data_IF_087002901627
#
_entry.id   IF_087002901627
#
_cell.length_a   1.000
_cell.length_b   1.000
_cell.length_c   1.000
_cell.angle_alpha   90.00
_cell.angle_beta   90.00
_cell.angle_gamma   90.00
#
_symmetry.space_group_name_H-M   'P 1'
#
loop_
_entity.id
_entity.type
_entity.pdbx_description
1 polymer ?
#
# COMPACT_ATOMS: atom_id res chain seq x y z
N UNK A 1 26.10 -16.10 3.20
CA UNK A 1 26.93 -15.58 1.78
C UNK A 1 27.84 -17.13 1.49
N UNK A 2 28.42 -17.12 2.39
CA UNK A 2 29.81 -18.68 2.10
C UNK A 2 29.22 -19.61 1.52
N UNK A 3 28.08 -20.22 2.91
CA UNK A 3 27.55 -21.47 3.23
C UNK A 3 26.71 -21.63 1.77
N UNK A 4 26.12 -20.63 1.25
CA UNK A 4 25.28 -20.33 -0.20
C UNK A 4 25.92 -20.61 -1.33
N UNK A 5 27.66 -19.85 -1.42
CA UNK A 5 28.36 -20.91 -2.25
C UNK A 5 28.79 -21.75 -2.25
N UNK A 6 28.94 -22.58 -1.34
CA UNK A 6 29.17 -23.54 -1.12
C UNK A 6 28.03 -24.90 -1.58
N UNK A 7 26.92 -24.78 -1.71
CA UNK A 7 25.79 -25.60 -1.93
C UNK A 7 25.96 -25.15 -3.46
N UNK A 8 26.13 -24.17 -3.85
CA UNK A 8 26.15 -24.08 -5.58
C UNK A 8 26.95 -25.04 -6.10
N UNK A 9 28.24 -24.50 -5.43
CA UNK A 9 29.19 -25.28 -6.10
C UNK A 9 29.06 -27.10 -6.01
N UNK A 10 28.72 -27.42 -4.97
CA UNK A 10 28.47 -28.79 -4.56
C UNK A 10 26.96 -29.60 -6.05
N UNK A 11 26.02 -28.89 -6.16
CA UNK A 11 25.57 -28.75 -7.27
C UNK A 11 25.72 -28.71 -8.57
N UNK A 12 26.22 -28.19 -8.74
CA UNK A 12 27.39 -27.96 -10.16
C UNK A 12 28.07 -29.26 -10.34
N UNK A 13 28.68 -29.62 -9.18
CA UNK A 13 29.45 -31.25 -8.97
C UNK A 13 28.80 -31.94 -9.44
N UNK A 14 27.65 -32.28 -9.21
CA UNK A 14 26.53 -33.52 -8.56
C UNK A 14 26.02 -34.04 -10.62
N UNK A 15 26.00 -33.16 -11.27
CA UNK A 15 25.63 -33.12 -12.72
C UNK A 15 26.42 -32.35 -14.10
N UNK A 16 27.10 -33.25 -14.37
CA UNK A 16 28.15 -32.60 -15.56
C UNK A 16 27.29 -32.33 -16.56
N UNK A 17 27.44 -31.30 -16.84
CA UNK A 17 27.05 -30.42 -18.04
C UNK A 17 26.08 -31.06 -19.07
N UNK A 18 24.91 -30.74 -19.31
CA UNK A 18 24.02 -31.29 -20.51
C UNK A 18 24.61 -31.30 -21.58
N UNK A 19 25.55 -30.34 -21.94
CA UNK A 19 26.58 -29.93 -23.04
C UNK A 19 27.51 -31.23 -23.37
N UNK A 20 28.03 -31.74 -22.18
CA UNK A 20 28.57 -33.26 -22.66
C UNK A 20 28.26 -34.20 -22.84
N UNK A 21 27.18 -34.33 -22.61
CA UNK A 21 26.18 -35.55 -23.20
C UNK A 21 25.74 -35.08 -24.21
N UNK A 22 25.71 -33.80 -24.89
CA UNK A 22 25.11 -34.08 -26.46
C UNK A 22 26.58 -34.17 -27.40
N UNK A 23 27.62 -33.69 -27.29
CA UNK A 23 28.36 -34.37 -28.13
C UNK A 23 28.91 -35.72 -28.36
N UNK A 24 28.55 -36.73 -27.19
CA UNK A 24 28.66 -37.79 -27.82
C UNK A 24 27.54 -38.53 -28.62
N UNK A 25 26.76 -37.39 -28.85
CA UNK A 25 25.23 -38.32 -29.88
C UNK A 25 25.30 -37.54 -31.35
N UNK A 26 26.35 -37.23 -31.42
CA UNK A 26 26.59 -37.16 -33.24
C UNK A 26 27.67 -37.79 -33.82
N UNK A 27 27.70 -38.55 -33.83
CA UNK A 27 28.20 -39.79 -34.93
C UNK A 27 27.19 -40.68 -35.60
N UNK A 28 26.38 -39.97 -35.98
CA UNK A 28 25.79 -40.73 -36.95
C UNK A 28 26.58 -42.34 -37.61
N UNK A 29 26.26 -43.44 -37.58
CA UNK A 29 26.89 -44.25 -38.16
C UNK A 29 25.59 -44.54 -39.00
N UNK A 30 26.36 -44.05 -40.32
CA UNK A 30 25.62 -44.27 -41.97
C UNK A 30 26.06 -45.90 -41.65
N UNK A 31 24.10 -46.60 -42.13
CA UNK A 31 24.40 -47.73 -42.67
C UNK A 31 24.55 -47.97 -44.01
N UNK A 32 25.32 -48.18 -44.67
CA UNK A 32 25.51 -48.52 -45.85
C UNK A 32 24.24 -49.46 -45.92
N UNK A 33 22.91 -49.31 -47.12
CA UNK A 33 22.21 -50.22 -47.50
C UNK A 33 22.96 -50.41 -48.84
N UNK A 34 23.85 -51.42 -48.85
CA UNK A 34 24.18 -51.45 -50.28
C UNK A 34 23.28 -52.37 -51.14
N UNK A 35 22.00 -52.09 -51.72
CA UNK A 35 21.18 -52.46 -53.11
C UNK A 35 22.07 -52.33 -54.36
N UNK A 36 22.51 -53.61 -54.87
CA UNK A 36 23.19 -53.73 -56.52
C UNK A 36 22.28 -52.69 -57.33
N UNK A 37 22.38 -52.49 -58.27
CA UNK A 37 23.23 -53.32 -59.33
C UNK A 37 24.14 -52.02 -60.20
N UNK A 38 25.17 -52.42 -60.90
CA UNK A 38 25.64 -51.93 -62.01
C UNK A 38 26.28 -50.21 -62.48
N UNK A 39 27.71 -50.25 -61.92
CA UNK A 39 28.64 -49.65 -62.95
C UNK A 39 30.20 -49.75 -62.76
N UNK A 40 30.81 -49.61 -63.82
CA UNK A 40 32.54 -50.00 -63.86
C UNK A 40 33.07 -49.59 -62.91
N UNK A 41 34.30 -50.13 -62.63
CA UNK A 41 35.72 -49.98 -63.03
C UNK A 41 36.40 -48.63 -62.50
N UNK A 42 37.74 -48.94 -61.83
CA UNK A 42 38.81 -48.20 -61.42
C UNK A 42 38.01 -46.99 -60.40
N UNK A 43 38.16 -46.48 -58.94
CA UNK A 43 39.03 -46.17 -58.68
C UNK A 43 39.17 -46.17 -56.78
N UNK A 44 40.53 -46.77 -56.35
CA UNK A 44 40.61 -47.20 -55.54
C UNK A 44 41.53 -46.06 -54.50
N UNK A 45 40.43 -45.51 -53.83
CA UNK A 45 41.05 -44.57 -53.27
C UNK A 45 41.05 -45.35 -51.60
N UNK A 46 42.09 -45.48 -51.46
CA UNK A 46 42.35 -46.65 -50.37
C UNK A 46 41.95 -45.24 -48.42
N UNK A 47 41.00 -46.35 -47.97
CA UNK A 47 40.51 -45.68 -46.65
C UNK A 47 41.51 -45.84 -45.83
N UNK A 48 42.09 -44.73 -44.85
CA UNK A 48 42.82 -45.03 -44.06
C UNK A 48 42.40 -45.20 -42.51
N UNK A 49 42.94 -46.42 -41.92
CA UNK A 49 42.74 -47.13 -40.47
C UNK A 49 41.43 -47.27 -40.41
N UNK A 50 41.16 -48.26 -40.21
CA UNK A 50 40.88 -49.30 -39.17
C UNK A 50 41.53 -49.18 -37.77
N UNK A 51 40.89 -48.10 -37.10
CA UNK A 51 41.10 -48.35 -35.28
C UNK A 51 39.79 -48.78 -34.76
N UNK A 52 39.43 -49.59 -34.31
CA UNK A 52 38.32 -49.95 -33.57
C UNK A 52 37.62 -48.88 -32.84
N UNK A 53 36.28 -48.88 -33.37
CA UNK A 53 35.52 -47.74 -32.79
C UNK A 53 35.23 -48.57 -31.20
N UNK A 54 36.27 -47.97 -29.87
CA UNK A 54 35.51 -48.86 -28.71
C UNK A 54 34.51 -48.23 -28.22
N UNK A 55 33.43 -48.27 -28.52
CA UNK A 55 31.88 -48.35 -28.35
C UNK A 55 31.60 -48.60 -26.69
N UNK A 56 32.27 -48.21 -25.80
CA UNK A 56 32.25 -47.96 -24.17
C UNK A 56 30.47 -48.60 -24.20
N UNK A 57 30.66 -50.01 -23.65
CA UNK A 57 29.31 -50.24 -23.75
C UNK A 57 28.24 -49.22 -22.67
N UNK A 58 27.21 -49.55 -23.39
CA UNK A 58 26.25 -47.99 -22.35
C UNK A 58 26.26 -48.77 -21.00
N UNK A 59 26.63 -47.60 -20.08
CA UNK A 59 26.36 -47.51 -18.64
C UNK A 59 25.21 -48.31 -17.89
N UNK A 60 25.51 -49.75 -17.39
CA UNK A 60 24.84 -50.90 -17.06
C UNK A 60 24.06 -49.98 -15.85
N UNK A 61 22.88 -50.41 -16.21
CA UNK A 61 21.68 -49.39 -15.58
C UNK A 61 21.72 -49.80 -14.00
N UNK A 62 22.71 -48.77 -13.68
CA UNK A 62 22.85 -49.35 -11.82
C UNK A 62 21.39 -49.31 -11.47
N UNK A 63 20.89 -50.28 -11.16
CA UNK A 63 19.67 -50.50 -10.72
C UNK A 63 19.42 -49.31 -8.97
N UNK A 64 19.04 -48.53 -9.49
CA UNK A 64 18.62 -47.17 -8.59
C UNK A 64 18.13 -48.00 -7.10
N UNK A 65 19.31 -47.88 -6.28
CA UNK A 65 18.73 -48.32 -4.73
C UNK A 65 17.47 -47.38 -4.61
N UNK A 66 16.63 -47.19 -4.27
CA UNK A 66 15.36 -46.83 -3.78
C UNK A 66 15.99 -46.78 -2.22
N UNK A 67 16.11 -45.05 -1.72
CA UNK A 67 16.51 -44.47 -0.54
C UNK A 67 15.70 -45.15 0.41
N UNK A 68 15.96 -46.08 1.28
CA UNK A 68 14.80 -46.78 2.19
C UNK A 68 13.53 -45.44 3.29
N UNK A 69 12.78 -46.41 2.93
CA UNK A 69 11.23 -45.34 3.26
C UNK A 69 11.02 -44.52 4.41
N UNK A 70 12.26 -44.76 5.75
CA UNK A 70 12.51 -44.60 6.88
C UNK A 70 13.63 -42.82 6.73
N UNK A 71 14.71 -43.07 5.20
CA UNK A 71 15.27 -41.75 5.38
C UNK A 71 14.58 -40.79 4.18
N UNK A 72 13.47 -41.37 3.45
CA UNK A 72 12.52 -40.00 2.83
C UNK A 72 11.70 -39.35 3.70
N UNK A 73 11.48 -40.04 4.90
CA UNK A 73 10.34 -39.19 5.78
C UNK A 73 11.19 -38.48 6.44
N UNK A 74 12.71 -38.26 6.80
CA UNK A 74 13.19 -37.67 7.89
C UNK A 74 13.47 -36.62 6.48
N UNK A 75 14.11 -36.59 5.39
CA UNK A 75 14.79 -35.80 4.21
C UNK A 75 13.10 -34.72 4.28
N UNK A 76 11.68 -35.46 4.20
CA UNK A 76 10.41 -34.45 4.08
C UNK A 76 10.47 -33.83 5.39
N UNK A 77 10.46 -34.00 6.20
CA UNK A 77 10.51 -33.35 7.68
C UNK A 77 11.48 -32.52 7.69
N UNK A 78 12.79 -32.34 7.46
CA UNK A 78 13.43 -31.26 7.21
C UNK A 78 13.01 -30.61 6.21
N UNK A 79 13.14 -30.89 5.38
CA UNK A 79 12.25 -29.96 4.09
C UNK A 79 11.12 -29.20 4.70
N UNK A 80 10.41 -30.02 5.11
CA UNK A 80 8.98 -29.08 6.05
C UNK A 80 9.37 -27.59 6.93
N UNK A 81 10.77 -28.58 8.11
CA UNK A 81 11.09 -27.62 9.01
C UNK A 81 11.58 -26.40 8.61
N UNK A 82 12.78 -26.76 7.19
CA UNK A 82 13.26 -25.84 6.70
C UNK A 82 12.63 -24.83 5.62
N UNK A 83 11.52 -25.10 5.06
CA UNK A 83 10.37 -24.45 4.44
C UNK A 83 9.68 -23.76 5.90
N UNK A 84 9.62 -23.59 6.98
CA UNK A 84 8.57 -22.86 7.81
C UNK A 84 9.42 -22.09 8.46
N UNK A 85 10.78 -22.56 8.61
CA UNK A 85 12.15 -21.74 8.80
C UNK A 85 12.27 -20.04 8.00
N UNK A 86 12.53 -20.53 6.62
CA UNK A 86 12.74 -19.90 5.45
C UNK A 86 10.82 -18.50 5.81
N UNK A 87 9.46 -19.23 5.94
CA UNK A 87 8.79 -18.00 6.26
C UNK A 87 8.92 -17.69 7.51
N UNK A 88 9.21 -17.85 8.68
CA UNK A 88 9.30 -16.98 9.49
C UNK A 88 10.65 -15.97 9.71
N UNK A 89 11.47 -16.35 8.74
CA UNK A 89 12.35 -14.92 8.56
C UNK A 89 11.92 -14.44 7.13
N UNK A 90 11.58 -14.71 6.41
CA UNK A 90 10.77 -13.93 5.41
C UNK A 90 9.33 -12.76 6.00
N UNK A 91 8.50 -13.79 6.78
CA UNK A 91 7.47 -12.72 8.08
C UNK A 91 8.79 -11.72 9.15
N UNK A 92 9.71 -11.97 9.41
CA UNK A 92 10.38 -10.92 9.96
C UNK A 92 10.92 -10.08 9.30
N UNK A 93 11.78 -9.97 8.02
CA UNK A 93 12.40 -9.09 6.96
C UNK A 93 11.30 -8.50 6.64
N UNK A 94 10.01 -8.90 6.63
CA UNK A 94 8.78 -7.75 6.11
C UNK A 94 8.16 -6.79 7.12
N UNK A 95 8.17 -7.88 8.34
CA UNK A 95 8.29 -6.64 9.94
C UNK A 95 9.43 -5.74 9.44
N UNK A 96 10.19 -5.67 9.43
CA UNK A 96 11.83 -4.55 9.86
C UNK A 96 11.61 -4.11 8.85
N UNK A 97 11.20 -4.53 7.66
CA UNK A 97 10.78 -2.90 6.26
C UNK A 97 9.66 -2.26 6.51
N UNK A 98 8.71 -2.67 7.43
CA UNK A 98 7.67 -1.83 7.60
C UNK A 98 7.78 -1.03 8.46
N UNK A 99 8.37 -1.61 9.56
CA UNK A 99 9.23 -0.65 11.05
C UNK A 99 10.24 0.28 10.35
N UNK A 100 10.98 0.45 9.27
CA UNK A 100 11.70 1.35 8.78
C UNK A 100 10.98 2.37 7.93
N UNK A 101 9.88 2.10 7.14
CA UNK A 101 8.82 3.10 6.65
C UNK A 101 8.39 3.84 7.84
N UNK A 102 7.87 3.37 8.90
CA UNK A 102 7.25 4.17 9.85
C UNK A 102 8.02 5.01 10.50
N UNK A 103 9.28 4.66 11.18
CA UNK A 103 10.48 5.69 11.82
C UNK A 103 10.34 6.83 10.92
N UNK A 104 10.59 7.32 9.52
CA UNK A 104 10.43 8.55 9.32
C UNK A 104 9.17 9.29 9.76
N UNK A 105 8.08 8.47 9.41
CA UNK A 105 6.98 9.34 9.56
C UNK A 105 6.92 9.92 11.02
N UNK A 106 6.87 9.12 11.80
CA UNK A 106 6.93 9.43 13.68
C UNK A 106 8.09 10.66 13.53
N UNK A 107 9.27 10.22 12.73
CA UNK A 107 9.89 11.83 12.97
C UNK A 107 9.76 12.73 12.71
N UNK A 108 9.14 13.14 11.23
CA UNK A 108 8.56 13.62 10.59
C UNK A 108 7.43 14.75 11.44
N UNK A 109 6.54 13.37 11.91
CA UNK A 109 5.52 14.26 12.75
C UNK A 109 5.48 15.01 14.01
N UNK A 110 6.40 14.23 14.63
CA UNK A 110 7.52 15.10 16.00
C UNK A 110 8.21 16.12 15.20
N UNK A 111 8.99 16.45 14.26
CA UNK A 111 9.71 18.14 13.90
C UNK A 111 8.33 18.65 13.72
N UNK A 112 7.41 18.42 12.76
CA UNK A 112 6.35 19.04 12.25
C UNK A 112 4.98 19.88 13.58
N UNK A 113 5.30 19.46 14.73
CA UNK A 113 4.86 19.48 15.60
C UNK A 113 5.96 20.86 16.84
N UNK A 114 6.85 20.47 16.88
CA UNK A 114 8.38 21.25 17.11
C UNK A 114 8.29 22.55 16.22
N UNK A 115 7.96 22.14 14.86
CA UNK A 115 7.80 23.53 13.93
C UNK A 115 6.53 24.04 14.56
N UNK A 116 6.02 23.83 14.85
CA UNK A 116 4.28 24.53 15.00
C UNK A 116 4.14 25.82 16.57
N UNK A 117 5.31 24.52 17.78
CA UNK A 117 5.31 25.10 18.85
C UNK A 117 6.13 26.06 18.55
N UNK A 118 7.00 26.52 17.87
CA UNK A 118 7.82 27.42 17.58
C UNK A 118 7.57 28.73 17.12
N UNK A 119 6.42 28.10 16.22
CA UNK A 119 6.15 29.39 15.54
C UNK A 119 4.37 29.74 16.40
N UNK A 120 3.99 29.09 17.27
CA UNK A 120 3.34 29.59 18.43
C UNK A 120 3.97 30.85 19.49
N UNK A 121 5.49 30.12 19.53
CA UNK A 121 5.58 30.46 20.59
C UNK A 121 6.27 32.35 19.82
N UNK A 122 6.73 32.08 18.74
CA UNK A 122 6.83 33.58 17.94
C UNK A 122 6.21 34.17 17.87
N UNK A 123 4.58 33.81 17.29
CA UNK A 123 3.38 35.00 17.71
C UNK A 123 3.14 34.94 18.77
N UNK A 124 3.56 34.61 20.18
CA UNK A 124 3.28 35.08 21.42
C UNK A 124 4.20 36.14 21.04
N UNK A 125 5.27 36.05 20.98
CA UNK A 125 6.44 37.36 21.64
C UNK A 125 6.16 38.95 20.70
N UNK A 126 5.91 38.41 19.46
CA UNK A 126 5.52 39.42 18.54
C UNK A 126 4.27 40.32 19.07
N UNK A 127 3.23 39.20 19.79
CA UNK A 127 1.90 39.76 19.81
C UNK A 127 2.51 40.81 21.20
N UNK A 128 3.89 40.04 22.40
CA UNK A 128 3.80 40.66 23.82
C UNK A 128 4.84 41.87 23.39
N UNK A 129 5.36 42.42 21.80
CA UNK A 129 5.99 43.35 21.28
C UNK A 129 5.19 44.98 21.28
N UNK A 130 3.89 43.65 20.39
CA UNK A 130 2.72 44.94 19.44
C UNK A 130 2.05 45.91 20.97
N UNK A 131 1.41 45.48 22.14
CA UNK A 131 1.31 45.15 23.46
C UNK A 131 2.16 46.20 24.15
N UNK A 132 3.43 45.82 24.48
CA UNK A 132 4.29 46.94 24.57
C UNK A 132 4.63 48.27 24.12
N UNK A 133 4.88 48.16 22.58
CA UNK A 133 4.52 49.63 22.15
C UNK A 133 3.13 50.06 22.06
N UNK A 134 2.51 49.50 21.86
CA UNK A 134 0.75 50.39 22.05
C UNK A 134 1.09 50.82 23.72
N UNK A 135 1.61 49.49 24.68
CA UNK A 135 1.49 50.47 26.08
C UNK A 135 2.39 52.09 26.19
N UNK A 136 3.66 51.93 25.36
CA UNK A 136 4.36 53.02 25.28
C UNK A 136 3.39 54.08 24.41
N UNK A 137 3.30 54.00 23.26
CA UNK A 137 2.07 55.21 22.69
C UNK A 137 0.95 55.32 23.35
N UNK A 138 0.36 54.76 24.80
CA UNK A 138 -0.46 55.73 25.48
C UNK A 138 0.11 56.69 26.30
N UNK A 139 1.64 56.00 27.03
CA UNK A 139 1.89 56.91 27.93
C UNK A 139 2.66 58.20 27.17
N UNK A 140 3.11 57.87 26.02
CA UNK A 140 3.50 59.54 25.57
C UNK A 140 2.30 60.44 24.65
N UNK A 141 1.46 59.79 24.65
CA UNK A 141 -0.22 60.87 24.54
C UNK A 141 -1.26 61.50 25.57
N UNK A 142 -0.71 60.70 26.87
CA UNK A 142 -1.03 61.41 28.59
C UNK A 142 -0.28 62.41 28.27
N UNK A 143 0.93 62.49 28.06
CA UNK A 143 1.75 63.98 28.57
C UNK A 143 1.72 65.30 27.86
N UNK A 144 1.35 65.45 26.46
CA UNK A 144 0.80 66.24 26.20
C UNK A 144 -0.42 67.47 26.72
N UNK A 145 -0.91 66.53 27.64
CA UNK A 145 -2.48 67.00 27.78
C UNK A 145 -2.08 68.31 29.02
N UNK A 146 -1.25 68.30 29.94
CA UNK A 146 -0.99 69.09 30.51
C UNK A 146 -0.36 70.76 30.47
N UNK A 147 0.38 70.68 29.32
CA UNK A 147 0.50 71.96 29.11
C UNK A 147 -0.59 73.00 28.41
N UNK A 148 -1.63 72.66 28.22
CA UNK A 148 -3.19 73.06 27.43
C UNK A 148 -3.67 74.21 27.96
N UNK A 149 -4.20 74.03 29.62
CA UNK A 149 -4.97 74.95 29.89
C UNK A 149 -4.57 76.32 30.18
N UNK A 150 -4.86 77.52 29.82
CA UNK A 150 -4.72 78.77 30.09
C UNK A 150 -4.67 79.83 28.93
N UNK A 151 -6.07 79.13 28.29
CA UNK A 151 -6.76 80.33 27.77
C UNK A 151 -8.35 80.50 27.61
N UNK A 152 -9.22 81.25 28.98
CA UNK A 152 -10.60 81.64 28.22
C UNK A 152 -10.88 82.85 26.97
N UNK A 153 -11.72 82.82 26.72
CA UNK A 153 -12.21 83.31 25.42
C UNK A 153 -13.53 83.82 24.62
N UNK A 154 -14.28 84.24 25.38
CA UNK A 154 -16.27 83.94 24.94
C UNK A 154 -16.61 84.54 23.79
N UNK A 155 -17.58 83.64 23.60
CA UNK A 155 -18.42 84.22 22.53
C UNK A 155 -18.67 83.00 21.43
N UNK A 156 -19.99 82.95 21.24
CA UNK A 156 -21.97 83.47 20.80
C UNK A 156 -22.53 82.94 20.55
N UNK A 157 -23.52 82.99 20.68
CA UNK A 157 -25.00 82.10 21.05
C UNK A 157 -25.28 81.90 19.15
N UNK A 158 -25.47 81.15 18.31
CA UNK A 158 -26.55 80.92 17.59
C UNK A 158 -27.81 79.68 17.32
N UNK A 159 -28.40 79.80 17.07
CA UNK A 159 -29.66 78.51 16.90
C UNK A 159 -29.18 77.93 15.12
N UNK A 160 -29.20 76.87 14.85
CA UNK A 160 -29.30 75.93 13.53
C UNK A 160 -29.77 75.00 13.65
N UNK A 161 -30.71 74.62 12.89
CA UNK A 161 -31.49 73.21 12.71
C UNK A 161 -31.32 71.89 12.32
N UNK A 162 -31.69 70.37 12.65
CA UNK A 162 -31.19 69.29 12.34
C UNK A 162 -30.68 69.47 10.62
N UNK A 163 -29.77 67.78 10.54
CA UNK A 163 -30.35 66.89 10.65
C UNK A 163 -29.39 65.84 10.82
N UNK A 164 -29.92 64.02 11.25
CA UNK A 164 -29.33 63.10 10.90
C UNK A 164 -28.10 63.27 12.08
N UNK A 165 -28.17 62.12 12.90
CA UNK A 165 -27.34 61.07 13.70
C UNK A 165 -26.41 60.28 12.64
N UNK A 166 -25.72 60.89 12.13
CA UNK A 166 -24.79 59.96 11.09
C UNK A 166 -23.29 59.51 12.22
N UNK A 167 -22.99 58.19 12.88
CA UNK A 167 -22.37 58.06 13.75
C UNK A 167 -21.01 58.05 12.72
N UNK A 168 -19.78 58.86 13.31
CA UNK A 168 -18.51 58.76 12.43
C UNK A 168 -18.57 57.20 12.45
N UNK A 169 -17.83 56.50 11.34
CA UNK A 169 -17.41 55.23 10.96
C UNK A 169 -15.77 55.31 11.89
N UNK A 170 -15.25 55.69 12.39
CA UNK A 170 -14.20 55.49 12.97
C UNK A 170 -13.34 54.54 11.79
N UNK A 171 -12.29 55.19 11.51
CA UNK A 171 -11.08 54.40 10.79
C UNK A 171 -11.00 53.03 10.89
N UNK A 172 -11.60 52.10 10.40
CA UNK A 172 -12.05 50.80 9.76
C UNK A 172 -10.67 50.19 10.31
N UNK A 173 -10.36 49.48 10.80
CA UNK A 173 -9.42 48.72 11.22
C UNK A 173 -8.59 47.72 10.70
N UNK A 174 -7.76 48.00 9.55
CA UNK A 174 -7.32 47.16 7.95
C UNK A 174 -7.41 45.52 8.47
N UNK A 175 -6.60 45.62 10.30
CA UNK A 175 -6.62 44.38 10.57
C UNK A 175 -8.03 43.36 10.63
N UNK A 176 -9.19 43.91 11.13
CA UNK A 176 -10.38 43.61 10.96
C UNK A 176 -10.81 42.92 9.73
N UNK A 177 -10.41 43.84 8.62
CA UNK A 177 -11.19 43.40 7.15
C UNK A 177 -10.33 42.16 6.43
N UNK A 178 -9.62 41.94 6.78
CA UNK A 178 -8.50 40.75 6.03
C UNK A 178 -8.66 39.62 6.77
N UNK A 179 -9.27 39.48 7.72
CA UNK A 179 -9.94 38.01 8.56
C UNK A 179 -11.28 37.29 8.27
N UNK A 180 -12.03 38.18 7.38
CA UNK A 180 -13.13 37.10 7.25
C UNK A 180 -13.40 36.87 5.75
N UNK A 181 -12.95 37.60 4.61
CA UNK A 181 -12.36 37.21 2.85
C UNK A 181 -11.39 36.15 3.32
N UNK A 182 -11.46 34.76 2.99
CA UNK A 182 -11.17 33.34 2.40
C UNK A 182 -9.64 32.75 3.50
N UNK A 183 -9.80 31.80 3.19
CA UNK A 183 -10.79 30.93 2.71
C UNK A 183 -11.86 29.41 2.67
N UNK A 184 -12.90 29.96 2.22
CA UNK A 184 -14.02 28.89 2.32
C UNK A 184 -13.85 28.31 0.55
N UNK A 185 -12.63 28.26 -0.06
CA UNK A 185 -12.22 27.55 -0.95
C UNK A 185 -11.73 26.44 -0.68
N UNK A 186 -10.91 26.25 0.27
CA UNK A 186 -9.92 25.07 0.77
C UNK A 186 -10.81 24.06 1.28
N UNK A 187 -12.05 24.43 1.30
CA UNK A 187 -13.27 23.17 1.48
C UNK A 187 -13.49 22.54 0.65
N UNK A 188 -13.59 23.02 -1.16
CA UNK A 188 -13.94 22.57 -2.11
C UNK A 188 -13.10 22.03 -2.91
N UNK A 189 -12.08 21.90 -2.57
CA UNK A 189 -10.62 20.76 -3.45
C UNK A 189 -10.28 19.76 -2.64
N UNK A 190 -10.53 19.70 -1.38
CA UNK A 190 -9.80 18.46 -1.11
C UNK A 190 -10.40 16.87 -1.03
N UNK A 191 -11.93 16.94 -1.47
CA UNK A 191 -12.91 15.92 -1.90
C UNK A 191 -13.27 15.95 -3.01
N UNK A 192 -12.82 15.94 -3.97
CA UNK A 192 -12.57 15.38 -5.01
C UNK A 192 -11.94 14.23 -5.40
N UNK A 193 -12.32 13.22 -5.22
CA UNK A 193 -11.69 12.00 -5.35
C UNK A 193 -11.16 11.76 -7.05
N UNK A 194 -10.05 11.98 -7.38
CA UNK A 194 -9.97 11.72 -8.58
C UNK A 194 -9.52 10.46 -8.48
N UNK A 195 -10.61 10.21 -9.91
CA UNK A 195 -10.71 8.86 -10.32
C UNK A 195 -9.95 8.51 -11.15
N UNK A 196 -8.59 8.50 -10.95
CA UNK A 196 -7.82 7.48 -11.44
C UNK A 196 -8.79 6.45 -11.29
N UNK A 197 -9.46 5.92 -12.96
CA UNK A 197 -10.04 4.34 -13.08
C UNK A 197 -8.77 3.69 -12.92
N UNK A 198 -8.31 3.28 -11.98
CA UNK A 198 -7.74 1.88 -11.39
C UNK A 198 -7.56 1.04 -12.23
N UNK A 199 -7.02 0.95 -13.44
CA UNK A 199 -6.70 0.06 -14.64
C UNK A 199 -6.56 -1.56 -14.19
N UNK A 200 -7.04 -1.58 -13.38
CA UNK A 200 -6.81 -3.37 -12.65
C UNK A 200 -8.33 -4.00 -12.42
N UNK A 201 -8.43 -4.79 -13.30
CA UNK A 201 -9.54 -6.17 -13.11
C UNK A 201 -11.27 -5.83 -14.43
N UNK A 202 -10.62 -6.18 -15.72
CA UNK A 202 -11.64 -6.56 -16.79
C UNK A 202 -11.86 -8.09 -15.65
N UNK A 203 -13.64 -8.01 -15.77
CA UNK A 203 -13.67 -9.56 -15.16
C UNK A 203 -12.92 -10.82 -16.13
N UNK A 204 -12.31 -11.68 -15.67
CA UNK A 204 -12.10 -12.74 -16.44
C UNK A 204 -12.95 -13.72 -16.65
N UNK A 205 -13.56 -14.37 -17.84
CA UNK A 205 -14.82 -14.88 -17.94
C UNK A 205 -14.57 -16.59 -17.10
N UNK A 206 -14.20 -16.93 -16.45
CA UNK A 206 -14.39 -18.21 -15.31
C UNK A 206 -14.05 -17.42 -14.13
N UNK A 207 -15.18 -17.15 -13.30
CA UNK A 207 -15.82 -17.51 -12.05
C UNK A 207 -14.82 -17.23 -10.79
N UNK A 208 -14.58 -16.66 -10.49
CA UNK A 208 -14.25 -16.33 -9.48
C UNK A 208 -14.18 -14.55 -8.78
N UNK A 209 -15.39 -14.31 -8.95
CA UNK A 209 -15.52 -12.85 -8.12
C UNK A 209 -14.36 -12.09 -7.50
N UNK A 210 -13.25 -11.15 -7.61
CA UNK A 210 -12.01 -10.50 -6.90
C UNK A 210 -12.95 -9.71 -6.32
N UNK A 211 -12.82 -9.89 -4.90
CA UNK A 211 -13.36 -9.41 -3.92
C UNK A 211 -12.44 -7.96 -3.91
N UNK A 212 -13.33 -6.54 -4.76
CA UNK A 212 -12.32 -5.57 -5.24
C UNK A 212 -12.28 -4.19 -3.33
N UNK A 213 -11.68 -3.46 -3.38
CA UNK A 213 -12.06 -2.06 -2.37
C UNK A 213 -13.15 -1.92 -2.56
N UNK A 214 -14.08 -1.21 -3.59
CA UNK A 214 -15.41 -0.93 -3.63
C UNK A 214 -16.70 -2.06 -3.27
N UNK A 215 -16.43 -3.42 -3.25
CA UNK A 215 -17.11 -4.20 -2.99
C UNK A 215 -16.77 -4.33 -1.64
N UNK A 216 -15.48 -4.26 -1.05
CA UNK A 216 -15.88 -4.39 0.30
C UNK A 216 -16.53 -2.78 1.18
N UNK A 217 -16.03 -1.85 0.41
CA UNK A 217 -16.76 -0.33 0.88
C UNK A 217 -18.24 -0.72 0.99
N UNK A 218 -18.88 -1.04 0.01
CA UNK A 218 -20.31 -1.20 -0.29
C UNK A 218 -20.59 -2.74 0.62
N UNK A 219 -20.24 -3.32 1.25
CA UNK A 219 -20.68 -4.42 2.06
C UNK A 219 -20.77 -3.83 3.50
N UNK A 220 -19.71 -3.02 3.49
CA UNK A 220 -19.66 -2.58 5.13
C UNK A 220 -20.44 -1.50 5.13
N UNK A 221 -21.05 -0.83 4.37
CA UNK A 221 -21.91 -0.34 4.65
C UNK A 221 -23.16 -0.38 4.69
N UNK A 222 -23.69 -1.83 4.28
CA UNK A 222 -24.99 -2.44 4.49
C UNK A 222 -24.79 -3.10 5.97
N UNK A 223 -23.83 -3.68 6.42
CA UNK A 223 -22.98 -4.31 7.47
C UNK A 223 -23.51 -3.06 9.03
N UNK A 224 -22.52 -2.15 7.88
CA UNK A 224 -23.21 -1.01 9.30
C UNK A 224 -24.84 -0.75 9.50
N UNK A 225 -25.67 -0.62 8.28
CA UNK A 225 -26.92 -0.54 8.69
C UNK A 225 -27.92 -1.70 9.16
N UNK A 226 -27.23 -3.02 8.57
CA UNK A 226 -28.10 -3.83 9.23
C UNK A 226 -27.38 -4.96 10.48
N UNK A 227 -26.09 -4.36 11.19
CA UNK A 227 -25.77 -5.30 11.76
C UNK A 227 -24.90 -6.79 11.13
N UNK A 228 -25.07 -7.53 12.22
CA UNK A 228 -24.49 -9.20 11.80
C UNK A 228 -25.86 -10.28 11.00
N UNK A 229 -26.91 -9.36 11.09
CA UNK A 229 -28.25 -10.32 10.38
C UNK A 229 -27.98 -10.39 9.16
N UNK A 230 -27.12 -11.40 8.59
CA UNK A 230 -26.62 -11.96 7.24
C UNK A 230 -27.88 -11.81 6.37
N UNK A 231 -28.63 -12.28 6.85
CA UNK A 231 -30.22 -12.04 5.97
C UNK A 231 -30.82 -11.01 5.22
N UNK A 232 -30.49 -10.49 6.44
CA UNK A 232 -30.95 -8.74 5.75
C UNK A 232 -29.93 -8.02 5.07
N UNK A 233 -28.62 -8.17 5.43
CA UNK A 233 -27.41 -8.01 4.45
C UNK A 233 -28.27 -8.64 3.03
N UNK A 234 -28.10 -9.75 2.93
CA UNK A 234 -27.79 -10.09 1.81
C UNK A 234 -29.36 -9.62 0.79
N UNK A 235 -30.38 -9.67 1.36
CA UNK A 235 -32.06 -8.86 0.81
C UNK A 235 -31.51 -7.66 0.58
N UNK A 236 -30.97 -6.36 1.42
CA UNK A 236 -30.89 -5.33 0.76
C UNK A 236 -29.71 -5.31 0.03
N UNK A 237 -28.79 -6.34 -0.48
CA UNK A 237 -27.82 -6.59 -1.47
C UNK A 237 -28.70 -6.73 -2.78
N UNK A 238 -29.51 -7.68 -2.65
CA UNK A 238 -31.02 -7.86 -3.57
C UNK A 238 -31.22 -7.07 -4.52
N UNK A 239 -32.31 -6.21 -2.96
CA UNK A 239 -33.28 -5.61 -3.51
C UNK A 239 -32.36 -4.12 -3.97
N UNK A 240 -31.14 -3.94 -3.51
CA UNK A 240 -30.85 -2.35 -4.25
C UNK A 240 -29.99 -3.09 -5.70
N UNK A 241 -30.00 -4.04 -6.44
CA UNK A 241 -29.50 -5.04 -7.24
C UNK A 241 -28.20 -4.48 -7.64
N UNK A 242 -26.61 -4.19 -6.22
CA UNK A 242 -25.96 -3.85 -6.25
C UNK A 242 -24.80 -4.85 -7.19
N UNK A 243 -24.37 -4.70 -8.19
CA UNK A 243 -24.06 -5.78 -9.31
C UNK A 243 -22.41 -6.17 -9.13
N UNK A 244 -22.21 -5.84 -8.03
CA UNK A 244 -20.74 -6.30 -7.74
C UNK A 244 -20.61 -7.13 -6.48
N UNK A 245 -22.29 -7.01 -5.77
CA UNK A 245 -21.89 -8.11 -4.68
C UNK A 245 -23.14 -8.71 -4.82
N UNK A 246 -23.87 -9.10 -5.97
CA UNK A 246 -24.75 -9.66 -6.53
C UNK A 246 -24.17 -11.49 -7.04
N UNK A 247 -24.93 -12.28 -5.91
CA UNK A 247 -23.98 -14.07 -6.09
C UNK A 247 -23.29 -14.06 -5.18
N UNK A 248 -22.96 -13.48 -4.28
CA UNK A 248 -22.71 -13.59 -3.39
C UNK A 248 -23.83 -14.30 -1.86
N UNK A 249 -23.64 -15.22 -1.54
CA UNK A 249 -24.15 -16.23 -0.31
C UNK A 249 -24.09 -15.70 1.07
N UNK A 250 -25.04 -15.77 1.75
CA UNK A 250 -24.77 -15.53 3.07
C UNK A 250 -23.69 -16.09 3.60
N UNK A 251 -23.10 -17.73 3.21
CA UNK A 251 -21.91 -17.89 3.89
C UNK A 251 -20.83 -17.21 3.37
N UNK A 252 -20.61 -17.20 1.93
CA UNK A 252 -19.45 -15.95 1.22
C UNK A 252 -19.40 -14.94 2.25
N UNK A 253 -20.44 -13.80 2.67
CA UNK A 253 -20.58 -12.93 2.91
C UNK A 253 -20.30 -12.85 4.60
N UNK A 254 -20.16 -14.00 5.50
CA UNK A 254 -19.74 -14.10 6.47
C UNK A 254 -18.35 -14.71 6.31
N UNK A 255 -18.14 -15.53 5.82
CA UNK A 255 -16.30 -16.05 5.73
C UNK A 255 -15.45 -15.04 4.94
N UNK A 256 -16.22 -13.64 4.44
CA UNK A 256 -15.87 -12.33 3.91
C UNK A 256 -15.29 -11.38 5.03
N UNK A 257 -16.56 -11.56 6.27
CA UNK A 257 -16.45 -10.58 7.31
C UNK A 257 -15.59 -10.92 8.26
N UNK A 258 -15.13 -12.43 8.70
CA UNK A 258 -14.41 -13.52 9.27
C UNK A 258 -12.77 -12.59 8.61
N UNK A 259 -13.15 -12.80 7.22
CA UNK A 259 -11.49 -11.88 7.01
C UNK A 259 -10.98 -11.07 7.42
N UNK A 260 -12.12 -9.97 7.49
CA UNK A 260 -12.05 -8.68 7.74
C UNK A 260 -11.59 -8.37 9.05
N UNK A 261 -12.47 -9.40 9.67
CA UNK A 261 -12.02 -9.27 11.31
C UNK A 261 -10.66 -9.49 11.46
N UNK A 262 -10.10 -10.87 11.12
CA UNK A 262 -9.22 -11.31 10.90
C UNK A 262 -7.93 -10.38 10.57
N UNK A 263 -7.57 -9.97 9.61
CA UNK A 263 -6.95 -8.65 9.53
C UNK A 263 -6.73 -7.59 9.73
N UNK A 264 -7.84 -7.11 10.85
CA UNK A 264 -7.64 -5.96 11.47
C UNK A 264 -8.26 -4.53 11.15
N UNK A 265 -8.69 -5.22 9.49
CA UNK A 265 -9.44 -3.66 8.71
C UNK A 265 -10.69 -3.59 9.52
N UNK A 266 -11.65 -3.85 10.05
CA UNK A 266 -12.90 -4.00 10.92
C UNK A 266 -12.46 -3.97 12.49
N UNK A 267 -12.97 -3.50 13.43
CA UNK A 267 -13.01 -3.44 14.64
C UNK A 267 -14.29 -3.84 14.95
N UNK A 268 -14.90 -4.94 15.30
CA UNK A 268 -16.09 -5.60 15.72
C UNK A 268 -17.25 -5.11 16.68
N UNK A 269 -16.48 -3.86 17.37
CA UNK A 269 -17.42 -2.76 18.19
C UNK A 269 -17.75 -2.04 17.47
N UNK A 270 -17.21 -1.34 16.08
CA UNK A 270 -18.13 -0.47 15.32
C UNK A 270 -19.67 -1.42 14.49
N UNK A 271 -19.47 -2.24 15.18
CA UNK A 271 -20.98 -3.06 14.38
C UNK A 271 -22.03 -3.76 15.18
N UNK A 272 -22.68 -2.87 16.16
CA UNK A 272 -23.12 -3.37 16.88
C UNK A 272 -23.96 -4.52 15.89
N UNK A 273 -24.18 -5.50 17.44
CA UNK A 273 -25.40 -7.04 16.96
C UNK A 273 -26.21 -6.08 17.46
N UNK A 274 -27.31 -5.28 16.75
CA UNK A 274 -28.53 -4.37 17.32
C UNK A 274 -29.57 -5.32 17.40
N UNK A 275 -29.80 -5.51 19.14
CA UNK A 275 -30.61 -6.40 19.70
C UNK A 275 -30.97 -7.58 18.56
N UNK A 276 -31.02 -9.03 19.46
CA UNK A 276 -32.39 -9.87 19.88
C UNK A 276 -33.17 -9.38 19.51
N UNK A 277 -33.91 -9.62 18.66
CA UNK A 277 -35.76 -9.29 19.59
C UNK A 277 -35.71 -10.44 20.36
N UNK A 278 -35.66 -10.32 21.68
CA UNK A 278 -36.34 -11.26 22.48
C UNK A 278 -37.48 -11.79 22.32
N UNK A 279 -38.54 -11.50 21.31
CA UNK A 279 -39.39 -12.10 21.12
C UNK A 279 -39.30 -12.70 19.26
N UNK A 280 -38.82 -13.99 19.08
CA UNK A 280 -39.34 -15.02 18.55
C UNK A 280 -39.21 -15.89 18.95
N UNK A 281 -40.22 -16.53 20.02
CA UNK A 281 -40.71 -17.95 19.95
C UNK A 281 -41.36 -18.53 18.71
#
# INVERSE_FOLDING_TARGET
QQQQQQQQQQQQAQYPSRQQQQQCRRTPCLENESGEEGASSEDLAACPSSEPCNCEPPPRYEHRIKPPRKQRKLEEQQKREAAKQAQREKDAQERQAKLRMLVPIERNMVRAQEEREQEQQQQQLLQQQEEEEFRLQQQEGEGEKEEGQGVQGAGEQQHGEHPGHVQPEGPLNPAQQRTRLLPLTIAREVIRPRRTPSREGTPTRQGKLTWTLEMEAAFLDYVKKYGRKWAKVEEAIYRTGHPLLMGLDKVKLNDKFKALKKSGRINVEDYPVEGEPEDFY
#
